data_IF_560506735494
#
_entry.id   IF_560506735494
#
_cell.length_a   1.000
_cell.length_b   1.000
_cell.length_c   1.000
_cell.angle_alpha   90.00
_cell.angle_beta   90.00
_cell.angle_gamma   90.00
#
_symmetry.space_group_name_H-M   'P 1'
#
loop_
_entity.id
_entity.type
_entity.pdbx_description
1 polymer ?
#
# COMPACT_ATOMS: atom_id res chain seq x y z
N UNK A 1 6.91 31.23 3.88
CA UNK A 1 6.61 29.72 3.20
C UNK A 1 6.60 29.40 1.82
N UNK A 2 7.28 28.78 1.09
CA UNK A 2 7.57 28.48 -0.17
C UNK A 2 6.73 27.52 -0.51
N UNK A 3 5.74 27.74 -1.07
CA UNK A 3 4.97 26.47 -1.66
C UNK A 3 5.65 25.49 -3.10
N UNK A 4 6.15 24.20 -2.62
CA UNK A 4 6.73 23.50 -3.55
C UNK A 4 5.53 22.78 -4.63
N UNK A 5 6.05 23.17 -5.85
CA UNK A 5 4.76 22.59 -6.96
C UNK A 5 5.05 21.19 -7.65
N UNK A 6 3.87 20.34 -7.08
CA UNK A 6 3.90 19.21 -7.45
C UNK A 6 4.94 17.97 -6.48
N UNK A 7 5.52 18.54 -5.42
CA UNK A 7 6.05 18.32 -4.45
C UNK A 7 5.31 18.15 -2.80
N UNK A 8 5.19 16.95 -2.55
CA UNK A 8 4.77 16.75 -0.76
C UNK A 8 5.75 16.33 -0.16
N UNK A 9 6.15 16.26 0.94
CA UNK A 9 6.98 15.97 2.10
C UNK A 9 5.67 14.62 3.10
N UNK A 10 6.18 13.74 2.87
CA UNK A 10 4.88 12.77 3.98
C UNK A 10 5.52 13.15 4.91
N UNK A 11 6.27 13.34 5.81
CA UNK A 11 6.27 13.99 7.30
C UNK A 11 5.92 14.91 7.59
N UNK A 12 5.03 15.84 6.41
CA UNK A 12 4.41 16.73 6.89
C UNK A 12 3.25 16.78 6.73
N UNK A 13 2.94 15.27 6.09
CA UNK A 13 1.17 14.93 6.33
C UNK A 13 0.57 14.52 7.49
N UNK A 14 -0.81 14.49 7.84
CA UNK A 14 -0.94 13.91 8.63
C UNK A 14 -1.47 12.59 8.15
N UNK A 15 -1.58 11.52 8.99
CA UNK A 15 -2.02 9.86 9.19
C UNK A 15 -3.66 10.03 9.27
N UNK A 16 -4.28 9.47 7.97
CA UNK A 16 -5.74 9.22 7.88
C UNK A 16 -5.80 8.00 8.26
N UNK A 17 -6.39 7.51 9.74
CA UNK A 17 -6.72 6.12 10.09
C UNK A 17 -8.15 5.18 9.75
N UNK A 18 -7.78 4.34 9.55
CA UNK A 18 -8.78 3.06 9.36
C UNK A 18 -8.90 2.35 9.88
N UNK A 19 -10.21 1.66 10.06
CA UNK A 19 -10.19 0.08 10.73
C UNK A 19 -11.40 -0.52 10.69
N UNK A 20 -11.66 -1.83 10.32
CA UNK A 20 -12.90 -2.41 10.93
C UNK A 20 -12.77 -4.14 11.07
N UNK A 21 -12.89 -4.14 12.29
CA UNK A 21 -12.71 -4.97 12.94
C UNK A 21 -11.03 -5.91 13.28
N UNK A 22 -11.40 -6.54 13.67
CA UNK A 22 -9.97 -6.78 14.03
C UNK A 22 -8.65 -7.75 13.44
N UNK A 23 -9.38 -7.62 12.08
CA UNK A 23 -8.11 -7.86 10.87
C UNK A 23 -7.57 -7.02 10.09
N UNK A 24 -8.74 -5.86 9.59
CA UNK A 24 -8.16 -4.91 8.79
C UNK A 24 -7.78 -3.40 9.32
N UNK A 25 -6.86 -3.09 9.45
CA UNK A 25 -6.36 -1.75 9.80
C UNK A 25 -5.08 -1.15 8.97
N UNK A 26 -5.03 0.36 9.02
CA UNK A 26 -4.08 0.93 8.07
C UNK A 26 -4.02 2.14 8.51
N UNK A 27 -3.02 2.72 8.36
CA UNK A 27 -2.73 4.64 8.03
C UNK A 27 -2.56 5.12 7.15
N UNK A 28 -3.18 5.90 6.36
CA UNK A 28 -2.61 6.06 5.47
C UNK A 28 -2.55 7.64 4.98
N UNK A 29 -1.53 7.73 3.98
CA UNK A 29 -1.39 9.54 3.34
C UNK A 29 -1.13 9.33 2.11
N UNK A 30 -2.69 9.92 0.97
CA UNK A 30 -2.46 10.26 -0.11
C UNK A 30 -1.47 10.97 -0.71
N UNK A 31 -0.10 10.37 -1.52
CA UNK A 31 0.42 11.46 -2.16
C UNK A 31 0.03 12.09 -3.20
N UNK A 32 -0.63 11.32 -4.10
CA UNK A 32 -0.78 11.58 -5.75
C UNK A 32 -2.10 12.78 -5.56
N UNK A 33 -2.64 12.63 -4.32
CA UNK A 33 -4.03 13.78 -4.23
C UNK A 33 -3.47 14.80 -3.64
N UNK A 34 -2.32 14.86 -3.01
CA UNK A 34 -1.40 16.17 -2.39
C UNK A 34 -0.69 16.94 -3.48
N UNK A 35 -0.13 16.36 -4.55
CA UNK A 35 0.27 17.09 -5.46
C UNK A 35 -0.27 16.65 -7.30
N UNK A 36 -1.28 16.58 -6.73
CA UNK A 36 -2.30 16.97 -8.65
C UNK A 36 -2.41 15.41 -9.35
N UNK A 37 -1.84 14.67 -9.29
CA UNK A 37 -1.52 13.20 -10.01
C UNK A 37 -3.43 13.33 -10.47
N UNK A 38 -2.99 12.69 -11.63
CA UNK A 38 -4.79 12.11 -12.20
C UNK A 38 -4.79 10.91 -12.65
N UNK A 39 -3.36 10.02 -13.52
CA UNK A 39 -3.98 8.85 -13.73
C UNK A 39 -3.10 8.01 -12.76
N UNK A 40 -2.24 8.22 -12.19
CA UNK A 40 -1.25 7.14 -11.26
C UNK A 40 -1.36 7.84 -10.09
N UNK A 41 -2.05 6.56 -9.17
CA UNK A 41 -2.22 6.84 -7.67
C UNK A 41 -1.03 6.02 -6.65
N UNK A 42 -0.98 6.88 -6.02
CA UNK A 42 -0.02 6.48 -4.96
C UNK A 42 -0.04 6.99 -3.56
N UNK A 43 -0.17 6.11 -2.51
CA UNK A 43 -0.58 5.99 -1.52
C UNK A 43 0.58 5.32 0.07
N UNK A 44 1.41 6.16 0.84
CA UNK A 44 1.73 5.59 1.54
C UNK A 44 1.07 4.76 2.87
N UNK A 45 1.35 3.48 3.01
CA UNK A 45 0.47 2.77 3.73
C UNK A 45 1.08 2.42 5.30
N UNK A 46 0.68 2.19 6.58
CA UNK A 46 1.67 1.76 7.59
C UNK A 46 0.43 0.96 8.36
N UNK A 47 0.67 -0.47 8.34
CA UNK A 47 0.18 -1.38 8.58
C UNK A 47 0.80 -2.48 10.01
N UNK A 48 -0.58 -1.67 10.86
CA UNK A 48 -0.17 -2.37 12.24
C UNK A 48 0.02 -4.22 12.28
N UNK A 49 1.05 -4.50 13.09
CA UNK A 49 1.40 -6.24 13.55
C UNK A 49 -0.01 -6.60 13.49
N UNK A 50 -0.27 -7.64 12.52
CA UNK A 50 -1.30 -8.66 12.36
C UNK A 50 -2.56 -8.65 11.69
N UNK A 51 -2.30 -7.42 11.25
CA UNK A 51 -3.60 -6.43 10.61
C UNK A 51 -2.96 -6.73 8.88
N UNK A 52 -3.83 -6.00 8.30
CA UNK A 52 -4.14 -5.94 6.67
C UNK A 52 -4.80 -4.79 6.26
N UNK A 53 -4.74 -4.39 5.13
CA UNK A 53 -5.24 -2.86 4.95
C UNK A 53 -6.61 -3.41 4.07
N UNK A 54 -6.58 -4.47 3.23
CA UNK A 54 -7.69 -4.70 2.44
C UNK A 54 -7.88 -6.37 2.05
N UNK A 55 -9.20 -6.64 1.87
CA UNK A 55 -9.17 -8.13 1.59
C UNK A 55 -8.53 -9.12 0.67
N UNK A 56 -8.39 -10.30 0.72
CA UNK A 56 -7.06 -10.78 -0.33
C UNK A 56 -8.26 -10.28 -2.07
N UNK A 57 -8.08 -9.71 -2.84
CA UNK A 57 -8.20 -9.14 -4.37
C UNK A 57 -7.46 -9.30 -5.41
N UNK A 58 -8.65 -8.84 -6.60
CA UNK A 58 -7.20 -8.49 -8.18
C UNK A 58 -8.20 -7.37 -8.41
N UNK A 59 -7.96 -6.46 -9.61
CA UNK A 59 -8.36 -5.73 -10.69
C UNK A 59 -8.35 -6.30 -11.76
N UNK A 60 -9.13 -6.17 -12.70
CA UNK A 60 -8.99 -6.33 -14.32
C UNK A 60 -8.67 -4.90 -15.13
N UNK A 61 -8.55 -3.99 -14.33
CA UNK A 61 -8.12 -2.36 -15.05
C UNK A 61 -6.91 -2.03 -14.81
N UNK A 62 -6.80 -2.11 -13.70
CA UNK A 62 -5.34 -1.39 -13.51
C UNK A 62 -4.53 -2.31 -12.63
N UNK A 63 -3.40 -1.47 -13.50
CA UNK A 63 -1.74 -2.86 -12.37
C UNK A 63 -1.33 -1.90 -11.09
N UNK A 64 -0.48 -2.45 -10.34
CA UNK A 64 -0.45 -1.91 -8.74
C UNK A 64 1.10 -2.19 -8.83
N UNK A 65 1.80 -1.60 -8.04
CA UNK A 65 3.11 -1.84 -7.07
C UNK A 65 3.15 -1.75 -6.31
N UNK A 66 4.20 -2.38 -5.01
CA UNK A 66 4.30 -1.87 -3.94
C UNK A 66 5.74 -2.28 -3.93
N UNK A 67 6.45 -1.37 -2.65
CA UNK A 67 7.69 -1.39 -2.39
C UNK A 67 8.18 -0.99 -0.94
N UNK A 68 8.66 -2.03 -0.58
CA UNK A 68 8.76 -1.97 1.36
C UNK A 68 9.48 -1.37 1.80
N UNK A 69 9.17 -0.60 2.57
CA UNK A 69 10.11 0.55 2.65
C UNK A 69 10.59 0.36 3.86
N UNK A 70 10.04 -0.16 4.77
CA UNK A 70 9.86 -0.64 6.61
C UNK A 70 9.30 -1.91 7.25
N UNK A 71 9.60 -2.95 7.68
CA UNK A 71 9.22 -3.91 8.05
C UNK A 71 9.13 -5.45 7.41
N UNK A 72 8.14 -6.09 7.78
CA UNK A 72 7.82 -7.13 6.96
C UNK A 72 6.64 -7.84 7.35
N UNK A 73 6.65 -8.56 5.99
CA UNK A 73 4.95 -9.46 6.08
C UNK A 73 4.95 -10.57 4.96
N UNK A 74 3.82 -10.75 4.93
CA UNK A 74 3.50 -12.56 3.90
C UNK A 74 2.57 -11.59 2.54
N UNK A 75 3.05 -12.23 1.45
CA UNK A 75 2.33 -11.43 0.36
C UNK A 75 1.55 -12.73 0.18
N UNK A 76 0.19 -12.97 -0.40
CA UNK A 76 -1.09 -13.67 -0.49
C UNK A 76 -1.22 -13.38 -2.07
N UNK A 77 -0.38 -14.45 -3.02
CA UNK A 77 -0.88 -14.06 -4.48
C UNK A 77 -0.56 -15.16 -5.11
N UNK A 78 -1.98 -15.48 -5.68
CA UNK A 78 -2.25 -16.89 -6.69
C UNK A 78 -2.19 -18.28 -5.74
N UNK A 79 -2.60 -17.60 -4.67
CA UNK A 79 -3.19 -19.54 -4.08
C UNK A 79 -1.55 -19.35 -2.77
N UNK A 80 -0.98 -18.57 -2.85
CA UNK A 80 1.00 -19.01 -2.56
C UNK A 80 1.03 -17.73 -1.55
N UNK A 81 1.64 -18.08 -0.38
CA UNK A 81 2.08 -17.22 0.98
C UNK A 81 3.98 -16.96 0.61
N UNK A 82 3.89 -15.75 -0.07
CA UNK A 82 5.27 -14.90 -0.63
C UNK A 82 5.70 -14.06 1.13
N UNK A 83 7.06 -14.69 1.61
CA UNK A 83 7.53 -13.56 2.19
C UNK A 83 8.13 -12.18 2.08
N UNK A 84 8.06 -11.32 1.99
CA UNK A 84 8.65 -9.90 2.09
C UNK A 84 9.32 -9.38 3.22
N UNK A 85 10.16 -8.27 2.55
CA UNK A 85 10.53 -7.66 3.86
C UNK A 85 11.03 -6.00 3.23
N UNK A 86 11.55 -5.21 3.79
CA UNK A 86 12.38 -4.09 3.30
C UNK A 86 13.20 -4.22 2.25
N UNK A 87 13.12 -3.19 1.28
CA UNK A 87 13.63 -3.22 0.14
C UNK A 87 13.20 -4.03 -1.69
N UNK A 88 11.87 -5.17 -0.78
CA UNK A 88 11.13 -6.17 -1.84
C UNK A 88 10.19 -5.09 -2.84
N UNK A 89 9.81 -5.17 -3.86
CA UNK A 89 9.52 -4.75 -5.15
C UNK A 89 8.02 -5.83 -5.25
N UNK A 90 6.69 -5.81 -4.87
CA UNK A 90 6.00 -6.61 -5.70
C UNK A 90 5.45 -5.93 -6.58
N UNK A 91 5.11 -6.84 -7.59
CA UNK A 91 4.49 -6.28 -9.04
C UNK A 91 2.98 -6.91 -8.92
N UNK A 92 1.85 -6.41 -9.12
CA UNK A 92 0.50 -6.57 -9.00
C UNK A 92 0.05 -6.81 -10.05
N UNK A 93 -0.37 -7.80 -11.13
CA UNK A 93 -0.37 -6.93 -12.20
C UNK A 93 -2.17 -7.63 -12.31
N UNK A 94 -2.82 -6.54 -13.11
CA UNK A 94 -4.22 -6.28 -13.88
C UNK A 94 -5.12 -8.01 -14.13
N UNK A 95 -4.79 -9.25 -13.29
CA UNK A 95 -5.49 -10.18 -13.63
C UNK A 95 -5.72 -10.98 -12.72
N UNK A 96 -6.82 -11.89 -12.89
CA UNK A 96 -7.60 -12.58 -11.74
C UNK A 96 -6.30 -13.66 -11.20
N UNK A 97 -5.57 -14.26 -11.96
CA UNK A 97 -4.04 -14.91 -10.92
C UNK A 97 -2.95 -13.88 -10.13
N UNK A 98 -3.60 -12.39 -10.49
CA UNK A 98 -3.13 -11.92 -9.88
C UNK A 98 -3.52 -10.90 -8.57
N UNK A 99 -4.58 -11.73 -7.93
CA UNK A 99 -5.41 -11.99 -6.91
C UNK A 99 -4.33 -11.91 -5.66
N UNK A 100 -4.42 -11.03 -4.48
CA UNK A 100 -3.69 -10.48 -3.80
C UNK A 100 -3.98 -10.04 -2.56
N UNK A 101 -3.30 -10.03 -1.19
CA UNK A 101 -3.39 -9.40 -0.30
C UNK A 101 -1.64 -9.38 0.82
N UNK A 102 -1.52 -8.48 1.23
CA UNK A 102 -0.30 -8.04 2.06
C UNK A 102 -0.91 -8.23 3.30
N UNK A 103 -0.10 -9.05 4.21
CA UNK A 103 -0.78 -9.07 5.92
C UNK A 103 1.15 -8.92 6.04
N UNK A 104 0.52 -7.86 7.39
CA UNK A 104 1.33 -7.86 8.32
C UNK A 104 1.54 -9.01 9.29
N UNK A 105 1.87 -9.75 9.19
CA UNK A 105 2.61 -11.39 10.17
C UNK A 105 3.48 -11.02 11.02
N UNK A 106 4.08 -9.93 10.84
CA UNK A 106 5.37 -9.64 11.86
C UNK A 106 5.06 -9.02 13.02
N UNK A 107 5.76 -8.21 14.36
CA UNK A 107 5.04 -8.09 15.45
C UNK A 107 5.47 -5.91 15.42
N UNK A 108 5.71 -5.81 14.28
CA UNK A 108 6.52 -4.40 13.95
C UNK A 108 5.81 -3.66 12.92
N UNK A 109 5.13 -2.17 12.97
CA UNK A 109 5.00 -2.21 11.63
C UNK A 109 5.16 -2.08 10.31
N UNK A 110 4.57 -2.58 9.47
CA UNK A 110 4.60 -2.49 8.05
C UNK A 110 4.65 -1.38 7.37
N UNK A 111 5.23 -0.61 6.29
CA UNK A 111 5.38 0.52 5.97
C UNK A 111 5.56 0.45 4.63
N UNK A 112 4.56 1.22 3.67
CA UNK A 112 5.27 0.97 1.84
C UNK A 112 4.00 1.53 1.17
N UNK A 113 4.48 2.49 -0.10
CA UNK A 113 3.64 2.87 -0.74
C UNK A 113 2.85 2.07 -1.90
N UNK A 114 1.97 2.25 -2.31
CA UNK A 114 1.32 1.18 -3.09
C UNK A 114 0.79 2.22 -4.29
N UNK A 115 1.22 1.78 -5.62
CA UNK A 115 0.97 2.74 -6.76
C UNK A 115 0.06 2.15 -7.41
N UNK A 116 -0.55 2.58 -8.52
CA UNK A 116 -1.54 2.48 -9.10
C UNK A 116 -2.26 3.34 -10.43
N UNK A 117 -2.18 2.33 -11.58
CA UNK A 117 -2.38 3.35 -12.87
C UNK A 117 -4.33 3.74 -12.46
N UNK A 118 -4.90 3.27 -11.48
CA UNK A 118 -6.38 3.64 -11.65
C UNK A 118 -6.12 4.45 -10.28
N UNK A 119 -6.85 5.93 -10.00
CA UNK A 119 -6.30 6.21 -8.62
C UNK A 119 -7.34 6.33 -7.43
N UNK A 120 -8.66 5.51 -8.53
CA UNK A 120 -10.10 5.98 -7.38
C UNK A 120 -9.73 5.06 -6.73
#
# INVERSE_FOLDING_TARGET
>A
MTQRPNVVSERAMEWTEHSHGEKFGYKRKSLSSATGGEKLGCSLYEVPPGRRAWPYHYHLANEEAIYVLEGSGTLRIGGEDVSVSEGDYVALPAKADGAHQLVNSSEAALRYPRIGTDRR
#
